data_IF_559246176828
#
_entry.id   IF_559246176828
#
_cell.length_a   1.000
_cell.length_b   1.000
_cell.length_c   1.000
_cell.angle_alpha   90.00
_cell.angle_beta   90.00
_cell.angle_gamma   90.00
#
_symmetry.space_group_name_H-M   'P 1'
#
loop_
_entity.id
_entity.type
_entity.pdbx_description
1 polymer ?
#
# COMPACT_ATOMS: atom_id res chain seq x y z
N UNK A 1 3.91 -17.52 8.77
CA UNK A 1 3.02 -16.94 7.89
C UNK A 1 1.87 -16.71 8.22
N UNK A 2 1.09 -17.96 8.69
CA UNK A 2 -0.22 -17.82 9.30
C UNK A 2 -0.53 -16.52 10.49
N UNK A 3 0.36 -16.42 11.19
CA UNK A 3 0.67 -15.34 11.92
C UNK A 3 0.36 -13.85 11.31
N UNK A 4 1.09 -13.68 10.19
CA UNK A 4 1.36 -12.69 9.76
C UNK A 4 0.16 -12.26 8.81
N UNK A 5 -0.78 -13.01 8.32
CA UNK A 5 -2.04 -13.01 7.77
C UNK A 5 -3.05 -12.41 8.87
N UNK A 6 -2.89 -13.17 10.07
CA UNK A 6 -3.64 -12.94 11.32
C UNK A 6 -3.70 -11.48 11.85
N UNK A 7 -1.82 -11.15 12.00
CA UNK A 7 -1.77 -10.02 12.34
C UNK A 7 -2.44 -8.70 11.54
N UNK A 8 -2.23 -9.28 9.83
CA UNK A 8 -2.24 -7.87 8.99
C UNK A 8 -4.09 -7.67 8.33
N UNK A 9 -4.98 -8.94 9.04
CA UNK A 9 -6.40 -8.91 8.86
C UNK A 9 -6.76 -8.01 10.22
N UNK A 10 -6.66 -8.16 11.38
CA UNK A 10 -6.42 -7.77 12.67
C UNK A 10 -6.05 -6.13 12.49
N UNK A 11 -5.74 -5.64 11.71
CA UNK A 11 -4.60 -4.34 11.37
C UNK A 11 -4.05 -3.92 13.20
N UNK A 12 -3.15 -5.13 13.08
CA UNK A 12 -1.88 -4.88 14.83
C UNK A 12 -1.40 -4.26 14.23
N UNK A 13 -1.18 -3.85 12.92
CA UNK A 13 0.15 -2.75 12.31
C UNK A 13 -0.73 -1.53 12.50
N UNK A 14 -1.81 -0.82 12.74
CA UNK A 14 -2.25 0.24 12.73
C UNK A 14 -2.01 0.92 11.34
N UNK A 15 -2.06 0.51 10.34
CA UNK A 15 -1.70 1.40 8.85
C UNK A 15 -2.18 2.55 9.10
N UNK A 16 -2.99 2.83 9.30
CA UNK A 16 -3.71 4.42 9.16
C UNK A 16 -3.24 5.77 10.15
N UNK A 17 -2.51 4.93 11.27
CA UNK A 17 -2.12 6.04 12.56
C UNK A 17 -0.53 5.72 12.03
N UNK A 18 -0.17 4.65 11.39
CA UNK A 18 1.70 5.04 10.92
C UNK A 18 2.36 5.78 9.86
N UNK A 19 3.12 6.50 10.37
CA UNK A 19 4.17 7.62 8.93
C UNK A 19 3.78 6.56 8.34
N UNK A 20 4.18 7.41 6.25
CA UNK A 20 4.37 6.66 5.77
C UNK A 20 5.61 5.53 5.24
N UNK A 21 7.00 6.36 6.26
CA UNK A 21 8.13 5.47 6.02
C UNK A 21 8.12 3.89 6.57
N UNK A 22 7.21 3.75 8.18
CA UNK A 22 7.31 2.98 8.57
C UNK A 22 6.35 1.77 8.23
N UNK A 23 5.01 2.67 7.33
CA UNK A 23 4.13 1.02 6.05
C UNK A 23 5.42 0.71 5.42
N UNK A 24 5.97 2.00 4.65
CA UNK A 24 7.03 1.18 3.45
C UNK A 24 8.20 -0.04 4.29
N UNK A 25 8.46 0.00 5.39
CA UNK A 25 9.75 -0.59 6.37
C UNK A 25 8.11 -1.92 6.49
N UNK A 26 7.10 -1.74 7.16
CA UNK A 26 6.78 -3.11 6.78
C UNK A 26 6.06 -3.67 5.48
N UNK A 27 5.84 -3.12 4.71
CA UNK A 27 6.22 -3.80 3.30
C UNK A 27 6.93 -4.50 3.00
N UNK A 28 8.58 -3.73 2.75
CA UNK A 28 9.32 -4.72 3.17
C UNK A 28 9.89 -5.76 3.55
N UNK A 29 9.22 -5.65 5.16
CA UNK A 29 9.14 -7.06 5.88
C UNK A 29 8.85 -7.88 5.15
N UNK A 30 7.27 -7.76 4.87
CA UNK A 30 6.30 -8.83 4.37
C UNK A 30 6.67 -9.29 3.07
N UNK A 31 7.25 -8.80 1.95
CA UNK A 31 8.43 -8.94 0.89
C UNK A 31 9.15 -9.59 1.38
N UNK A 32 9.93 -9.58 2.56
CA UNK A 32 10.71 -10.62 2.48
C UNK A 32 10.60 -11.88 3.19
N UNK A 33 9.72 -11.73 4.07
CA UNK A 33 8.75 -13.06 4.47
C UNK A 33 8.31 -13.86 3.69
N UNK A 34 7.99 -13.42 2.18
CA UNK A 34 7.43 -13.82 1.16
C UNK A 34 8.20 -14.62 0.81
N UNK A 35 9.94 -14.34 0.43
CA UNK A 35 11.06 -14.95 -0.21
C UNK A 35 11.55 -15.90 0.47
N UNK A 36 11.41 -16.08 1.46
CA UNK A 36 11.70 -17.59 2.70
C UNK A 36 11.17 -18.85 2.33
N UNK A 37 10.15 -18.81 1.93
CA UNK A 37 9.01 -19.96 1.62
C UNK A 37 9.32 -20.34 -0.15
N UNK A 38 9.42 -19.45 -0.87
CA UNK A 38 10.37 -19.85 -2.22
C UNK A 38 11.81 -19.85 -2.52
N UNK A 39 12.52 -20.32 -1.23
CA UNK A 39 14.09 -20.38 -1.31
C UNK A 39 14.35 -21.63 -0.52
N UNK A 40 13.04 -22.25 -0.25
CA UNK A 40 12.72 -23.67 0.48
C UNK A 40 12.42 -24.48 -0.11
N UNK A 41 13.01 -26.01 -1.04
CA UNK A 41 12.63 -26.51 -1.92
C UNK A 41 11.64 -27.42 -1.72
N UNK A 42 11.66 -27.54 -0.35
CA UNK A 42 10.49 -28.57 0.30
C UNK A 42 9.25 -27.68 0.52
N UNK A 43 8.84 -26.37 0.72
CA UNK A 43 7.84 -25.46 0.69
C UNK A 43 6.83 -24.79 -0.22
N UNK A 44 8.26 -24.65 -1.67
CA UNK A 44 7.65 -24.27 -3.28
C UNK A 44 6.89 -25.51 -3.42
N UNK A 45 6.78 -26.41 -3.49
CA UNK A 45 5.54 -27.64 -3.92
C UNK A 45 4.63 -27.25 -2.80
N UNK A 46 4.40 -27.08 -1.84
CA UNK A 46 2.98 -27.49 -1.18
C UNK A 46 1.71 -26.35 -1.69
N UNK A 47 0.40 -26.69 -1.29
CA UNK A 47 -0.29 -25.99 -1.88
C UNK A 47 -0.28 -25.04 -1.08
N UNK A 48 -0.70 -25.13 0.44
CA UNK A 48 -1.16 -24.18 1.20
C UNK A 48 0.08 -22.87 1.45
N UNK A 49 1.42 -23.19 1.30
CA UNK A 49 2.75 -22.14 1.33
C UNK A 49 1.98 -20.91 0.33
N UNK A 50 1.47 -21.53 -1.17
CA UNK A 50 1.07 -20.77 -2.40
C UNK A 50 0.22 -19.82 -1.77
N UNK A 51 -0.74 -20.61 -1.20
CA UNK A 51 -2.44 -19.70 -0.83
C UNK A 51 -1.12 -18.54 0.15
N UNK A 52 -0.98 -19.05 1.30
CA UNK A 52 -0.67 -18.06 1.84
C UNK A 52 0.02 -16.87 1.23
N UNK A 53 0.97 -17.20 0.71
CA UNK A 53 2.04 -16.23 -0.03
C UNK A 53 0.90 -15.39 -0.99
N UNK A 54 -0.21 -15.80 -1.69
CA UNK A 54 -0.79 -15.33 -2.56
C UNK A 54 -2.16 -14.60 -1.89
N UNK A 55 -2.36 -14.48 -0.36
CA UNK A 55 -3.03 -13.33 0.53
C UNK A 55 -2.36 -12.67 0.85
N UNK A 56 -0.79 -13.12 1.28
CA UNK A 56 0.17 -12.04 1.63
C UNK A 56 0.24 -10.61 0.73
N UNK A 57 0.52 -11.17 -0.60
CA UNK A 57 0.48 -10.51 -1.57
C UNK A 57 -0.32 -10.22 -1.72
N UNK A 58 -1.79 -10.31 -1.93
CA UNK A 58 -2.65 -9.21 -1.84
C UNK A 58 -3.21 -8.49 -0.80
N UNK A 59 -3.00 -8.59 0.12
CA UNK A 59 -2.33 -7.59 1.54
C UNK A 59 -1.46 -6.77 0.86
N UNK A 60 -0.60 -7.01 0.49
CA UNK A 60 0.78 -5.92 0.23
C UNK A 60 0.08 -5.28 -0.93
N UNK A 61 -0.93 -5.53 -2.14
CA UNK A 61 -1.26 -5.00 -3.33
C UNK A 61 -2.10 -3.86 -2.29
N UNK A 62 -2.98 -3.93 -1.21
CA UNK A 62 -3.81 -3.16 -0.92
C UNK A 62 -2.92 -2.39 -0.18
N UNK A 63 -2.17 -2.31 0.59
CA UNK A 63 -1.14 -1.09 1.72
C UNK A 63 -0.48 -0.26 0.00
N UNK A 64 -0.48 -1.08 -1.19
CA UNK A 64 0.02 0.17 -2.14
C UNK A 64 -1.52 0.82 -2.64
N UNK A 65 -2.34 0.22 -2.59
CA UNK A 65 -3.41 1.32 -3.31
C UNK A 65 -3.82 2.64 -2.05
N UNK A 66 -3.58 1.68 -0.44
CA UNK A 66 -3.71 2.59 0.61
C UNK A 66 -3.12 4.28 0.44
N UNK A 67 -1.28 3.69 -0.08
CA UNK A 67 -0.50 4.76 0.38
C UNK A 67 -1.04 5.41 -1.17
N UNK A 68 -1.06 5.22 -2.22
CA UNK A 68 -1.85 5.52 -3.28
C UNK A 68 -2.61 6.95 -2.87
N UNK A 69 -3.68 6.45 -2.07
CA UNK A 69 -4.95 7.07 -1.52
C UNK A 69 -4.37 8.09 -0.39
N UNK A 70 -3.49 8.12 0.09
CA UNK A 70 -3.10 8.84 1.41
C UNK A 70 -2.40 9.97 0.63
N UNK A 71 -1.47 9.84 -0.15
CA UNK A 71 -0.98 10.66 -1.16
C UNK A 71 -1.62 11.73 -1.81
N UNK A 72 -2.82 10.96 -2.50
CA UNK A 72 -4.01 11.98 -3.03
C UNK A 72 -4.75 12.69 -1.82
N UNK A 73 -4.77 12.46 -0.91
CA UNK A 73 -5.42 13.35 0.11
C UNK A 73 -4.33 14.40 0.89
N UNK A 74 -3.23 13.83 0.84
CA UNK A 74 -1.92 15.10 1.12
C UNK A 74 -1.94 15.83 0.02
N UNK A 75 -1.86 15.43 -1.17
CA UNK A 75 -2.10 16.63 -2.27
C UNK A 75 -3.52 17.42 -2.59
N UNK A 76 -4.50 17.08 -1.80
CA UNK A 76 -5.31 17.80 -1.77
C UNK A 76 -5.33 19.04 -0.49
N UNK A 77 -4.64 18.63 0.68
CA UNK A 77 -4.40 19.27 1.54
C UNK A 77 -3.21 20.33 1.30
N UNK A 78 -2.21 20.02 0.00
CA UNK A 78 -1.55 21.06 -0.26
C UNK A 78 -1.66 22.34 -0.89
N UNK A 79 -2.27 21.76 -2.17
CA UNK A 79 -2.84 22.20 -3.30
C UNK A 79 -4.04 23.18 -2.78
N UNK A 80 -4.57 22.85 -2.09
CA UNK A 80 -5.48 23.58 -1.32
C UNK A 80 -5.24 24.78 -0.11
N UNK A 81 -3.94 24.21 0.32
CA UNK A 81 -3.63 25.14 0.81
C UNK A 81 -2.95 26.57 1.36
N UNK A 82 -3.44 27.61 0.47
CA UNK A 82 -3.85 28.62 1.42
C UNK A 82 -5.17 29.17 2.42
N UNK A 83 -5.21 27.69 3.10
CA UNK A 83 -6.44 27.26 4.12
C UNK A 83 -5.51 26.81 5.02
N UNK A 84 -4.30 26.89 5.71
CA UNK A 84 -3.88 26.35 6.67
C UNK A 84 -3.72 27.09 7.64
N UNK A 85 -4.95 27.75 8.24
CA UNK A 85 -4.99 27.65 9.71
C UNK A 85 -7.02 27.52 10.47
N UNK A 86 -7.46 26.29 9.90
CA UNK A 86 -8.80 25.99 10.84
C UNK A 86 -8.62 24.34 10.33
N UNK A 87 -7.84 23.34 10.94
CA UNK A 87 -8.29 21.89 11.13
C UNK A 87 -8.15 21.94 12.58
N UNK A 88 -8.41 22.60 13.67
CA UNK A 88 -8.48 22.19 15.21
C UNK A 88 -10.29 22.30 15.39
N UNK A 89 -11.24 22.69 14.59
CA UNK A 89 -11.99 22.75 14.80
C UNK A 89 -13.19 22.31 13.32
N UNK A 90 -14.70 21.94 13.45
CA UNK A 90 -15.15 21.76 12.34
C UNK A 90 -15.59 20.11 12.43
N UNK A 91 -15.81 19.28 12.79
CA UNK A 91 -17.32 18.68 12.72
C UNK A 91 -17.55 18.31 10.86
N UNK A 92 -17.88 16.70 11.13
CA UNK A 92 -19.00 16.58 10.18
C UNK A 92 -19.07 16.99 8.81
N UNK A 93 -18.55 16.37 7.99
CA UNK A 93 -19.06 16.66 6.27
C UNK A 93 -18.35 15.62 5.24
N UNK A 94 -19.82 14.10 4.82
CA UNK A 94 -19.95 13.72 3.85
C UNK A 94 -19.12 14.60 2.98
N UNK A 95 -18.49 13.73 1.93
CA UNK A 95 -17.89 13.90 0.15
C UNK A 95 -17.10 13.41 -0.27
N UNK A 96 -17.90 12.06 -1.36
CA UNK A 96 -16.94 11.41 -2.43
C UNK A 96 -16.03 11.27 -2.61
N UNK A 97 -15.58 10.09 -2.91
CA UNK A 97 -14.81 8.55 -4.03
C UNK A 97 -15.12 7.42 -3.75
N UNK A 98 -16.22 7.19 -4.44
CA UNK A 98 -16.60 5.37 -3.64
C UNK A 98 -15.86 4.63 -5.06
N UNK A 99 -14.45 4.31 -5.17
CA UNK A 99 -14.11 3.56 -6.23
C UNK A 99 -14.84 2.33 -5.55
N UNK A 100 -15.76 1.09 -6.63
CA UNK A 100 -16.06 -0.15 -6.26
C UNK A 100 -14.63 -1.26 -6.04
N UNK A 101 -14.26 -0.88 -4.93
CA UNK A 101 -14.03 -2.06 -4.54
C UNK A 101 -14.53 -3.08 -4.32
N UNK A 102 -14.61 -4.59 -4.67
CA UNK A 102 -15.10 -5.73 -4.15
C UNK A 102 -15.35 -5.86 -2.97
N UNK A 103 -16.64 -6.15 -2.03
CA UNK A 103 -16.53 -6.26 -0.59
C UNK A 103 -15.95 -7.34 -0.14
N UNK A 104 -15.03 -8.28 -0.48
CA UNK A 104 -14.37 -9.16 0.10
C UNK A 104 -13.17 -9.56 0.74
N UNK A 105 -12.76 -8.32 -0.14
CA UNK A 105 -10.93 -7.70 0.20
C UNK A 105 -10.26 -6.73 0.34
N UNK A 106 -10.93 -6.10 2.10
CA UNK A 106 -10.71 -4.31 2.38
C UNK A 106 -10.12 -4.76 3.58
N UNK A 107 -9.00 -4.26 4.00
CA UNK A 107 -8.35 -3.81 5.05
C UNK A 107 -9.78 -3.30 6.05
N UNK A 108 -9.66 -3.18 7.44
CA UNK A 108 -10.25 -2.69 8.47
C UNK A 108 -9.38 -2.17 9.08
N UNK A 109 -10.02 -1.12 9.43
CA UNK A 109 -9.34 -0.09 11.26
C UNK A 109 -9.75 -0.56 12.24
N UNK A 110 -9.18 -0.86 12.81
CA UNK A 110 -9.19 -1.94 14.39
C UNK A 110 -9.57 -0.76 15.68
N UNK A 111 -9.28 0.66 15.07
CA UNK A 111 -9.80 1.46 15.42
C UNK A 111 -11.51 2.66 15.32
N UNK A 112 -10.96 2.60 14.09
CA UNK A 112 -12.77 3.03 13.47
C UNK A 112 -13.60 1.98 13.35
N UNK A 113 -13.24 1.05 13.04
CA UNK A 113 -14.54 -0.33 12.87
C UNK A 113 -14.42 -0.32 11.21
N UNK A 114 -14.25 1.05 10.55
CA UNK A 114 -14.73 1.16 9.24
C UNK A 114 -13.44 0.47 8.55
N UNK A 115 -13.56 0.06 6.91
CA UNK A 115 -13.04 -0.03 5.94
C UNK A 115 -11.76 0.99 5.81
N UNK A 116 -10.79 0.76 5.66
CA UNK A 116 -9.18 1.59 5.79
C UNK A 116 -9.22 2.31 4.65
N UNK A 117 -10.31 2.31 3.37
CA UNK A 117 -10.65 3.37 2.41
C UNK A 117 -11.30 4.13 2.82
N UNK A 118 -12.20 4.12 3.77
CA UNK A 118 -12.86 5.08 4.30
C UNK A 118 -12.30 5.82 5.87
N UNK A 119 -11.29 5.24 6.38
CA UNK A 119 -10.22 5.90 7.32
C UNK A 119 -9.92 6.87 7.32
N UNK A 120 -9.53 8.24 7.93
CA UNK A 120 -8.40 8.75 7.47
C UNK A 120 -7.13 8.42 8.24
N UNK A 121 -5.79 8.32 7.16
CA UNK A 121 -4.83 7.83 7.53
C UNK A 121 -3.91 9.69 7.64
N UNK A 122 -2.91 9.11 8.58
CA UNK A 122 -2.06 10.36 8.80
C UNK A 122 -1.52 10.90 7.67
N UNK A 123 -1.30 12.23 7.55
CA UNK A 123 -0.65 12.72 6.41
C UNK A 123 0.88 12.84 6.59
N UNK A 124 1.38 12.23 7.64
CA UNK A 124 2.88 12.02 7.64
C UNK A 124 3.39 11.27 7.00
N UNK A 125 5.03 11.78 6.03
CA UNK A 125 5.42 11.32 5.23
C UNK A 125 6.31 10.05 5.97
N UNK A 126 7.56 11.20 6.96
CA UNK A 126 8.41 10.43 7.81
C UNK A 126 8.28 10.54 9.00
N UNK A 127 8.72 9.57 9.96
CA UNK A 127 8.73 9.74 11.44
C UNK A 127 9.66 10.79 11.76
N UNK A 128 9.67 11.25 12.97
CA UNK A 128 10.13 12.25 13.97
C UNK A 128 11.35 12.36 13.27
N UNK A 129 12.24 11.22 14.20
CA UNK A 129 13.58 11.21 13.43
C UNK A 129 13.87 11.89 12.64
N UNK A 130 13.29 11.54 11.36
CA UNK A 130 14.00 11.83 9.99
C UNK A 130 13.33 13.24 9.50
N UNK A 131 12.09 13.67 9.87
CA UNK A 131 11.65 15.06 9.40
C UNK A 131 12.18 16.38 9.71
N UNK A 132 13.07 15.95 10.62
CA UNK A 132 14.06 17.06 11.32
C UNK A 132 15.15 17.51 10.43
N UNK A 133 15.53 16.32 9.69
CA UNK A 133 17.08 16.61 8.90
C UNK A 133 16.63 16.50 7.26
N UNK A 134 15.69 16.79 7.11
CA UNK A 134 15.43 16.97 5.21
C UNK A 134 14.57 17.99 5.29
N UNK A 135 14.57 18.81 4.06
CA UNK A 135 13.07 19.94 3.99
C UNK A 135 12.14 18.63 3.22
N UNK A 136 11.04 19.44 3.28
CA UNK A 136 9.48 18.75 2.75
C UNK A 136 10.04 17.91 1.16
N UNK A 137 10.70 19.01 0.31
CA UNK A 137 10.37 18.65 -0.73
C UNK A 137 11.81 17.28 -1.29
N UNK A 138 12.97 17.58 -0.10
CA UNK A 138 14.00 16.21 0.03
C UNK A 138 13.27 15.02 0.61
N UNK A 139 12.47 15.22 1.21
CA UNK A 139 11.41 14.30 1.95
C UNK A 139 10.61 13.45 1.07
N UNK A 140 10.10 14.22 0.19
CA UNK A 140 8.70 13.69 -1.03
C UNK A 140 9.97 13.34 -1.82
N UNK A 141 11.03 13.36 -2.18
CA UNK A 141 11.59 12.79 -3.44
C UNK A 141 12.03 11.67 -2.84
N UNK A 142 12.93 11.59 -1.65
CA UNK A 142 13.15 10.25 -1.04
C UNK A 142 12.38 9.52 -1.23
N UNK A 143 11.42 9.39 -0.67
CA UNK A 143 9.97 8.73 0.02
C UNK A 143 8.84 8.30 -1.89
N UNK A 144 8.93 9.02 -2.82
CA UNK A 144 9.24 8.40 -4.29
C UNK A 144 9.94 7.24 -4.29
N UNK A 145 11.34 7.78 -4.51
CA UNK A 145 12.33 6.62 -4.92
C UNK A 145 12.28 5.49 -4.16
N UNK A 146 11.68 5.39 -3.13
CA UNK A 146 12.14 4.33 -2.34
C UNK A 146 10.74 3.14 -2.22
N UNK A 147 9.43 3.98 -2.81
CA UNK A 147 8.18 3.97 -3.10
C UNK A 147 8.53 2.78 -4.55
N UNK A 148 9.16 3.61 -5.44
CA UNK A 148 9.33 2.92 -6.94
C UNK A 148 9.76 2.26 -6.99
N UNK A 149 11.17 1.72 -5.85
CA UNK A 149 11.70 0.75 -5.82
C UNK A 149 10.97 -0.48 -4.79
N UNK A 150 10.14 -0.18 -4.26
CA UNK A 150 9.41 -1.26 -3.27
C UNK A 150 8.39 -1.79 -4.23
N UNK A 151 7.87 -0.90 -4.92
CA UNK A 151 7.52 -1.56 -6.35
C UNK A 151 7.78 -2.35 -7.07
N UNK A 152 8.95 -1.63 -7.71
CA UNK A 152 9.50 -3.04 -8.24
C UNK A 152 9.94 -4.06 -7.79
N UNK A 153 10.68 -4.43 -7.03
CA UNK A 153 11.14 -5.44 -5.95
C UNK A 153 9.73 -6.16 -5.76
N UNK A 154 8.46 -6.02 -5.20
CA UNK A 154 7.18 -6.65 -5.11
C UNK A 154 6.80 -7.34 -6.42
N UNK A 155 7.11 -6.62 -7.81
CA UNK A 155 6.42 -6.92 -9.06
C UNK A 155 7.51 -8.09 -9.71
N UNK A 156 8.87 -8.07 -8.64
CA UNK A 156 9.64 -8.92 -9.33
C UNK A 156 8.83 -10.31 -8.52
N UNK A 157 8.37 -10.13 -6.75
CA UNK A 157 8.55 -11.57 -6.45
C UNK A 157 6.65 -11.91 -6.92
N UNK A 158 5.91 -10.95 -7.33
CA UNK A 158 4.88 -11.82 -8.06
C UNK A 158 5.34 -12.84 -9.74
N UNK A 159 6.06 -11.97 -10.14
CA UNK A 159 6.53 -12.97 -11.36
C UNK A 159 7.51 -14.00 -10.67
N UNK A 160 8.05 -14.30 -9.91
CA UNK A 160 8.56 -15.42 -9.46
C UNK A 160 7.44 -16.53 -9.04
N UNK A 161 6.36 -16.10 -8.10
CA UNK A 161 5.26 -17.03 -8.16
C UNK A 161 4.51 -17.38 -9.03
N UNK A 162 4.50 -16.66 -9.80
CA UNK A 162 3.45 -16.59 -11.09
C UNK A 162 4.54 -18.12 -11.96
N UNK A 163 5.57 -17.99 -11.88
CA UNK A 163 6.70 -18.80 -12.84
C UNK A 163 6.69 -20.33 -11.74
N UNK A 164 6.54 -20.15 -11.15
CA UNK A 164 5.69 -21.69 -9.86
C UNK A 164 4.60 -22.32 -10.27
N UNK A 165 3.74 -21.24 -10.37
CA UNK A 165 2.45 -21.49 -10.81
C UNK A 165 2.27 -22.32 -12.23
N UNK A 166 2.78 -21.52 -12.86
CA UNK A 166 2.95 -22.11 -14.16
C UNK A 166 3.58 -23.66 -14.85
N UNK A 167 4.72 -23.74 -13.69
CA UNK A 167 4.98 -24.98 -13.62
C UNK A 167 4.20 -26.47 -13.15
N UNK A 168 3.25 -25.78 -12.08
CA UNK A 168 2.35 -26.95 -11.46
C UNK A 168 0.94 -26.71 -12.05
N UNK A 169 1.10 -26.28 -13.24
CA UNK A 169 -0.52 -26.11 -14.17
C UNK A 169 -1.97 -25.19 -13.06
N UNK A 170 -1.31 -24.48 -12.20
CA UNK A 170 -2.66 -24.23 -11.70
C UNK A 170 -3.31 -22.38 -12.18
N UNK A 171 -4.38 -23.15 -13.13
CA UNK A 171 -5.13 -21.89 -14.22
C UNK A 171 -5.43 -20.66 -12.80
N UNK A 172 -6.19 -21.15 -11.89
CA UNK A 172 -6.52 -19.89 -10.90
C UNK A 172 -5.75 -19.35 -10.00
N UNK A 173 -4.76 -19.83 -9.67
CA UNK A 173 -3.51 -19.07 -9.17
C UNK A 173 -2.75 -18.31 -10.15
N UNK A 174 -2.87 -18.72 -11.53
CA UNK A 174 -2.40 -17.58 -12.20
C UNK A 174 -2.94 -16.46 -12.58
N UNK A 175 -4.28 -16.34 -12.89
CA UNK A 175 -5.42 -15.98 -12.91
C UNK A 175 -5.47 -14.74 -11.74
N UNK A 176 -5.60 -15.45 -10.18
CA UNK A 176 -4.91 -14.26 -9.26
C UNK A 176 -4.06 -13.43 -9.08
N UNK A 177 -2.97 -14.42 -9.84
CA UNK A 177 -1.27 -13.09 -9.61
C UNK A 177 -1.51 -12.36 -10.77
N UNK A 178 -1.73 -12.42 -11.78
CA UNK A 178 -2.35 -11.92 -13.05
C UNK A 178 -3.18 -10.86 -12.76
N UNK A 179 -4.58 -11.09 -11.42
CA UNK A 179 -5.19 -9.61 -11.28
C UNK A 179 -4.06 -8.60 -9.79
N UNK A 180 -3.27 -9.29 -9.58
CA UNK A 180 -2.63 -8.34 -8.30
C UNK A 180 -1.52 -7.84 -9.21
N UNK A 181 -1.21 -8.05 -10.64
CA UNK A 181 0.02 -7.57 -10.39
C UNK A 181 -0.97 -6.23 -11.23
N UNK A 182 -1.77 -6.08 -12.09
CA UNK A 182 -2.76 -5.30 -12.76
C UNK A 182 -2.72 -4.50 -11.69
N UNK A 183 -3.63 -4.75 -10.65
CA UNK A 183 -3.65 -3.85 -9.14
C UNK A 183 -2.68 -3.04 -9.07
N UNK A 184 -1.13 -3.88 -8.79
CA UNK A 184 -0.17 -3.23 -8.23
C UNK A 184 0.67 -2.09 -9.19
N UNK A 185 0.29 -2.83 -10.90
CA UNK A 185 0.38 -1.31 -11.65
C UNK A 185 -0.47 -0.28 -11.88
N UNK A 186 -1.76 -0.59 -11.35
CA UNK A 186 -2.42 0.76 -11.39
C UNK A 186 -2.30 1.84 -10.08
N UNK A 187 -1.84 0.67 -8.86
CA UNK A 187 -1.78 1.65 -7.82
C UNK A 187 -0.30 2.21 -8.04
N UNK A 188 0.82 1.68 -8.79
CA UNK A 188 1.99 2.29 -8.73
C UNK A 188 1.99 3.80 -9.72
N UNK A 189 1.00 3.22 -10.89
CA UNK A 189 0.58 4.66 -11.85
C UNK A 189 0.23 5.85 -11.00
N UNK A 190 -1.08 5.46 -9.91
CA UNK A 190 -1.55 6.35 -9.45
C UNK A 190 -0.42 7.04 -8.12
N UNK A 191 0.06 5.93 -7.73
CA UNK A 191 1.13 6.58 -6.57
C UNK A 191 1.96 7.89 -7.70
N UNK A 192 2.27 8.03 -8.42
CA UNK A 192 3.54 8.33 -9.63
C UNK A 192 2.57 9.89 -9.46
N UNK A 193 1.75 9.67 -10.09
CA UNK A 193 0.73 11.04 -10.53
C UNK A 193 0.20 11.70 -8.85
N UNK A 194 -0.08 11.33 -7.89
CA UNK A 194 0.28 11.97 -7.05
C UNK A 194 1.49 12.65 -6.40
N UNK A 195 2.12 11.85 -6.55
CA UNK A 195 3.74 12.95 -6.59
C UNK A 195 4.08 13.48 -7.51
N UNK A 196 3.86 13.72 -8.91
CA UNK A 196 3.86 14.86 -9.56
C UNK A 196 3.41 15.91 -9.32
N UNK A 197 2.22 15.31 -8.64
CA UNK A 197 0.80 16.74 -8.27
C UNK A 197 1.02 17.27 -7.24
N UNK A 198 1.96 16.39 -6.09
CA UNK A 198 2.72 17.22 -5.06
C UNK A 198 3.88 18.14 -5.50
N UNK A 199 4.88 17.63 -6.37
CA UNK A 199 5.56 18.21 -6.49
C UNK A 199 5.53 19.43 -8.05
N UNK A 200 4.48 19.38 -8.59
CA UNK A 200 4.49 20.38 -9.90
C UNK A 200 3.24 21.55 -9.07
N UNK A 201 2.36 21.41 -7.82
CA UNK A 201 1.33 22.13 -7.47
C UNK A 201 0.56 22.24 -8.27
N UNK A 202 0.51 21.52 -9.34
CA UNK A 202 -0.74 21.68 -10.30
C UNK A 202 -2.04 20.98 -9.79
N UNK A 203 -3.22 21.71 -9.77
CA UNK A 203 -4.55 20.71 -9.72
C UNK A 203 -5.06 20.57 -11.11
N UNK A 204 -4.84 18.91 -10.92
CA UNK A 204 -5.34 18.13 -11.71
C UNK A 204 -6.96 18.60 -12.05
N UNK A 205 -7.34 19.13 -12.72
CA UNK A 205 -8.99 19.38 -12.99
C UNK A 205 -9.31 17.72 -13.69
N UNK A 206 -10.68 17.11 -13.13
CA UNK A 206 -10.71 16.42 -13.10
C UNK A 206 -11.55 15.52 -14.99
#
# INVERSE_FOLDING_TARGET
>A
MASVVQKLDDDEFHLTTLPLDKVLQLQKWLVFQCCRPLECPKCNNSPSVHTLLLIVCDRLTEMFDCTSRRLKRIRVTTTGGMAMQALSNVLGGEGLSKSPSEPFNQLYCSVSGSPADQTECTPVIFSDDLHGQYTEEEQVHMIRGIISLHVGYFRRLLLRIEGLSQVGGNKARLSRISSIITRLDAAAVAIELAFQGILTGERVEP
#
